data_IF_058793924776
#
_entry.id   IF_058793924776
#
_cell.length_a   1.000
_cell.length_b   1.000
_cell.length_c   1.000
_cell.angle_alpha   90.00
_cell.angle_beta   90.00
_cell.angle_gamma   90.00
#
_symmetry.space_group_name_H-M   'P 1'
#
loop_
_entity.id
_entity.type
_entity.pdbx_description
1 polymer ?
#
# COMPACT_ATOMS: atom_id res chain seq x y z
N UNK A 1 49.77 -0.22 -59.91
CA UNK A 1 49.30 0.19 -59.40
C UNK A 1 47.70 -0.09 -59.03
N UNK A 2 47.55 -0.43 -59.83
CA UNK A 2 46.15 -1.62 -60.31
C UNK A 2 45.49 -2.14 -58.92
N UNK A 3 46.32 -3.30 -58.81
CA UNK A 3 46.09 -4.38 -58.05
C UNK A 3 46.36 -3.78 -56.52
N UNK A 4 47.08 -2.92 -55.91
CA UNK A 4 47.15 -2.41 -54.76
C UNK A 4 45.79 -1.71 -54.31
N UNK A 5 45.11 -0.84 -55.33
CA UNK A 5 44.51 -0.12 -54.87
C UNK A 5 43.07 -1.17 -54.88
N UNK A 6 43.23 -2.22 -55.13
CA UNK A 6 41.77 -3.48 -55.62
C UNK A 6 42.06 -4.23 -54.25
N UNK A 7 43.43 -4.49 -53.94
CA UNK A 7 43.63 -5.10 -52.06
C UNK A 7 43.07 -4.06 -50.92
N UNK A 8 43.92 -3.00 -50.99
CA UNK A 8 42.95 -1.54 -50.09
C UNK A 8 41.15 -1.57 -50.25
N UNK A 9 40.59 -1.82 -51.26
CA UNK A 9 39.68 -1.65 -51.24
C UNK A 9 38.84 -2.81 -50.76
N UNK A 10 39.31 -3.54 -50.92
CA UNK A 10 38.34 -5.48 -50.46
C UNK A 10 38.84 -5.14 -48.93
N UNK A 11 39.78 -4.27 -48.54
CA UNK A 11 39.98 -4.81 -46.83
C UNK A 11 39.30 -3.84 -46.46
N UNK A 12 38.99 -2.49 -46.91
CA UNK A 12 37.91 -1.37 -46.50
C UNK A 12 36.48 -2.15 -46.29
N UNK A 13 35.97 -2.75 -47.26
CA UNK A 13 34.84 -3.00 -47.35
C UNK A 13 34.41 -4.63 -46.26
N UNK A 14 35.56 -5.06 -46.26
CA UNK A 14 35.59 -6.50 -45.19
C UNK A 14 35.34 -6.07 -43.94
N UNK A 15 35.97 -4.94 -43.27
CA UNK A 15 35.91 -4.04 -42.30
C UNK A 15 34.52 -3.39 -42.10
N UNK A 16 34.10 -2.85 -43.02
CA UNK A 16 32.40 -2.38 -43.04
C UNK A 16 31.42 -3.32 -42.93
N UNK A 17 31.66 -4.26 -43.44
CA UNK A 17 30.76 -5.78 -43.27
C UNK A 17 30.99 -6.42 -41.60
N UNK A 18 32.09 -5.90 -40.90
CA UNK A 18 31.93 -6.71 -39.72
C UNK A 18 31.84 -5.60 -38.78
N UNK A 19 31.93 -3.89 -38.86
CA UNK A 19 31.81 -3.29 -38.15
C UNK A 19 29.93 -2.80 -38.25
N UNK A 20 29.60 -2.95 -39.33
CA UNK A 20 27.92 -3.16 -39.18
C UNK A 20 26.94 -4.04 -37.88
N UNK A 21 27.35 -5.31 -37.99
CA UNK A 21 26.70 -6.42 -37.06
C UNK A 21 27.14 -5.64 -35.19
N UNK A 22 28.68 -5.52 -35.30
CA UNK A 22 29.24 -5.10 -33.54
C UNK A 22 28.15 -3.37 -33.58
N UNK A 23 27.98 -2.46 -34.66
CA UNK A 23 27.04 -1.23 -34.50
C UNK A 23 25.74 -1.98 -34.37
N UNK A 24 25.26 -2.89 -34.57
CA UNK A 24 23.60 -3.10 -34.68
C UNK A 24 23.96 -3.99 -33.05
N UNK A 25 24.98 -4.57 -32.61
CA UNK A 25 24.49 -5.11 -31.96
C UNK A 25 24.67 -4.00 -30.52
N UNK A 26 25.75 -2.97 -30.47
CA UNK A 26 25.76 -1.55 -29.51
C UNK A 26 24.49 -1.06 -29.42
N UNK A 27 23.32 -0.66 -30.42
CA UNK A 27 22.05 0.01 -30.90
C UNK A 27 21.32 -0.87 -29.93
N UNK A 28 21.26 -2.09 -31.03
CA UNK A 28 20.57 -3.30 -29.03
C UNK A 28 20.98 -2.88 -27.96
N UNK A 29 22.15 -3.15 -27.75
CA UNK A 29 22.37 -3.06 -26.35
C UNK A 29 21.71 -1.70 -26.22
N UNK A 30 22.52 -0.64 -26.34
CA UNK A 30 21.81 0.64 -25.76
C UNK A 30 20.47 0.92 -25.41
N UNK A 31 19.15 0.33 -26.52
CA UNK A 31 17.87 0.32 -26.77
C UNK A 31 17.44 -1.24 -25.22
N UNK A 32 18.23 -1.78 -24.87
CA UNK A 32 17.91 -2.67 -24.04
C UNK A 32 17.90 -2.47 -22.72
N UNK A 33 18.86 -1.33 -22.41
CA UNK A 33 19.35 -0.81 -21.50
C UNK A 33 18.31 0.39 -20.63
N UNK A 34 17.85 0.95 -22.20
CA UNK A 34 16.72 2.02 -21.80
C UNK A 34 15.04 1.64 -21.66
N UNK A 35 14.92 0.43 -22.05
CA UNK A 35 13.74 -0.77 -21.66
C UNK A 35 14.28 -1.49 -20.01
N UNK A 36 15.25 -1.31 -19.81
CA UNK A 36 15.84 -2.13 -18.24
C UNK A 36 15.23 -1.21 -16.93
N UNK A 37 15.28 -0.14 -17.41
CA UNK A 37 15.07 1.29 -16.43
C UNK A 37 13.82 1.09 -16.10
N UNK A 38 12.55 0.55 -16.77
CA UNK A 38 11.21 1.04 -17.16
C UNK A 38 10.23 0.36 -15.17
N UNK A 39 11.32 0.25 -14.15
CA UNK A 39 10.60 -0.67 -13.33
C UNK A 39 11.06 0.25 -11.99
N UNK A 40 9.67 0.98 -11.58
CA UNK A 40 10.03 1.47 -10.27
C UNK A 40 9.35 0.55 -9.07
N UNK A 41 10.39 0.49 -7.83
CA UNK A 41 10.04 -0.48 -6.81
C UNK A 41 9.66 0.17 -5.81
N UNK A 42 8.37 0.08 -4.99
CA UNK A 42 7.59 0.92 -3.81
C UNK A 42 7.01 -0.15 -3.02
N UNK A 43 7.74 0.24 -1.35
CA UNK A 43 7.17 -0.47 -0.32
C UNK A 43 5.54 0.00 -0.17
N UNK A 44 4.66 -0.86 0.00
CA UNK A 44 3.22 -0.86 0.13
C UNK A 44 2.95 -1.57 1.46
N UNK A 45 1.64 -1.18 1.60
CA UNK A 45 1.39 -2.07 3.20
C UNK A 45 -0.36 -2.34 2.87
N UNK A 46 -0.67 -3.23 2.63
CA UNK A 46 -1.78 -3.77 2.51
C UNK A 46 -3.22 -3.96 3.52
N UNK A 47 -4.54 -3.12 3.06
CA UNK A 47 -5.60 -3.40 4.65
C UNK A 47 -5.67 -4.20 5.26
N UNK A 48 -5.52 -4.29 6.45
CA UNK A 48 -5.94 -5.23 7.11
C UNK A 48 -6.92 -5.77 6.64
N UNK A 49 -7.40 -7.38 7.08
CA UNK A 49 -8.34 -8.31 7.13
C UNK A 49 -8.77 -8.90 8.04
N UNK A 50 -9.88 -9.11 8.72
CA UNK A 50 -10.38 -9.71 9.60
C UNK A 50 -11.65 -10.13 9.49
N UNK A 51 -12.18 -11.23 10.56
CA UNK A 51 -13.70 -12.20 10.64
C UNK A 51 -14.30 -12.40 11.76
N UNK A 52 -15.27 -11.84 11.75
CA UNK A 52 -16.50 -11.37 13.19
C UNK A 52 -17.46 -12.17 12.78
N UNK A 53 -17.05 -13.40 13.61
CA UNK A 53 -18.32 -14.72 13.51
C UNK A 53 -19.06 -15.01 11.60
N UNK A 54 -17.86 -15.04 11.39
CA UNK A 54 -17.77 -15.61 10.25
C UNK A 54 -18.23 -14.86 8.96
N UNK A 55 -17.86 -12.86 9.42
CA UNK A 55 -18.51 -12.16 8.37
C UNK A 55 -16.93 -11.37 8.30
N UNK A 56 -16.62 -11.34 6.73
CA UNK A 56 -15.66 -10.24 6.71
C UNK A 56 -15.50 -9.06 6.72
N UNK A 57 -14.48 -8.65 7.40
CA UNK A 57 -14.36 -7.16 6.99
C UNK A 57 -12.79 -6.87 6.71
N UNK A 58 -12.42 -5.61 5.72
CA UNK A 58 -11.36 -5.18 5.18
C UNK A 58 -11.11 -5.97 3.92
N UNK A 59 -10.08 -5.90 3.06
CA UNK A 59 -10.04 -6.37 1.63
C UNK A 59 -9.49 -7.93 1.85
N UNK A 60 -10.11 -8.69 1.29
CA UNK A 60 -9.73 -10.03 0.45
C UNK A 60 -9.01 -10.31 -0.26
N UNK A 61 -8.90 -9.24 -1.56
CA UNK A 61 -8.01 -9.43 -2.90
C UNK A 61 -6.73 -8.88 -2.68
N UNK A 62 -5.86 -9.82 -3.27
CA UNK A 62 -4.16 -9.16 -2.66
C UNK A 62 -3.86 -8.91 -4.36
N UNK A 63 -4.09 -9.87 -5.00
CA UNK A 63 -3.46 -9.39 -6.27
C UNK A 63 -3.26 -8.42 -7.29
N UNK A 64 -2.58 -7.78 -7.60
CA UNK A 64 -2.78 -6.49 -8.59
C UNK A 64 -2.14 -6.80 -9.56
N UNK A 65 -2.86 -6.90 -11.28
CA UNK A 65 -2.35 -6.70 -12.10
C UNK A 65 -2.80 -5.43 -13.37
N UNK A 66 -2.75 -4.13 -12.88
CA UNK A 66 -3.96 -3.75 -13.35
C UNK A 66 -2.92 -2.03 -13.79
N UNK A 67 -3.88 -1.26 -14.73
CA UNK A 67 -3.24 0.02 -14.75
C UNK A 67 -3.19 1.05 -14.10
N UNK A 68 -2.89 1.77 -14.07
CA UNK A 68 -2.39 2.98 -12.99
C UNK A 68 -3.33 4.37 -13.68
N UNK A 69 -4.09 4.63 -12.08
CA UNK A 69 -4.96 5.30 -13.11
C UNK A 69 -5.31 7.19 -12.08
N UNK A 70 -5.78 8.04 -12.26
CA UNK A 70 -5.68 8.89 -11.10
C UNK A 70 -6.96 9.26 -11.00
N UNK A 71 -7.25 10.47 -9.84
CA UNK A 71 -8.66 10.25 -9.65
C UNK A 71 -9.43 11.68 -9.98
N UNK A 72 -8.68 12.07 -11.06
CA UNK A 72 -9.51 12.96 -12.84
C UNK A 72 -9.59 12.14 -13.52
N UNK A 73 -9.86 10.79 -13.42
CA UNK A 73 -10.72 10.17 -14.34
C UNK A 73 -12.31 10.35 -14.11
N UNK A 74 -12.64 10.36 -15.24
CA UNK A 74 -14.28 10.73 -15.33
C UNK A 74 -15.32 10.11 -14.47
N UNK A 75 -15.77 10.27 -13.40
CA UNK A 75 -16.97 10.02 -12.23
C UNK A 75 -17.85 9.32 -13.47
N UNK A 76 -17.74 7.44 -13.25
CA UNK A 76 -18.63 6.80 -14.22
C UNK A 76 -17.72 5.70 -15.53
N UNK A 77 -16.42 6.09 -15.79
CA UNK A 77 -16.07 5.57 -16.47
C UNK A 77 -15.64 3.90 -16.44
N UNK A 78 -15.46 2.73 -16.90
CA UNK A 78 -15.01 1.44 -16.30
C UNK A 78 -13.88 1.42 -16.01
N UNK A 79 -13.41 1.53 -14.50
CA UNK A 79 -12.63 1.49 -13.22
C UNK A 79 -12.13 -0.24 -12.89
N UNK A 80 -12.66 -1.75 -13.48
CA UNK A 80 -12.53 -2.79 -13.16
C UNK A 80 -11.35 -2.92 -13.18
N UNK A 81 -10.17 -2.53 -14.21
CA UNK A 81 -9.38 -2.99 -15.16
C UNK A 81 -8.13 -1.56 -14.33
N UNK A 82 -7.92 -0.90 -13.59
CA UNK A 82 -7.63 0.07 -13.22
C UNK A 82 -7.14 0.06 -11.56
N UNK A 83 -6.19 0.68 -11.37
CA UNK A 83 -5.47 0.95 -9.88
C UNK A 83 -5.82 2.41 -9.72
N UNK A 84 -6.48 2.89 -8.81
CA UNK A 84 -6.56 4.26 -8.48
C UNK A 84 -5.83 4.77 -7.81
N UNK A 85 -4.85 5.81 -8.13
CA UNK A 85 -3.18 6.14 -6.85
C UNK A 85 -4.43 7.03 -6.42
N UNK A 86 -4.28 7.81 -5.16
CA UNK A 86 -5.00 8.74 -4.15
C UNK A 86 -3.99 9.33 -3.34
N UNK A 87 -3.26 10.49 -3.16
CA UNK A 87 -2.85 11.12 -2.46
C UNK A 87 -4.13 11.36 -1.65
N UNK A 88 -3.40 11.42 0.44
CA UNK A 88 -4.72 11.33 0.57
C UNK A 88 -5.08 12.77 1.00
N UNK A 89 -4.26 13.61 -0.04
CA UNK A 89 -4.34 15.63 -0.03
C UNK A 89 -5.71 15.71 -1.29
N UNK A 90 -5.82 14.76 -1.74
CA UNK A 90 -7.08 14.53 -3.08
C UNK A 90 -8.27 13.41 -2.59
N UNK A 91 -7.94 13.18 -1.62
CA UNK A 91 -9.27 11.88 -1.66
C UNK A 91 -10.31 12.17 -0.33
N UNK A 92 -11.26 12.00 -1.24
CA UNK A 92 -12.74 12.47 -1.48
C UNK A 92 -13.24 10.99 -0.77
N UNK A 93 -13.90 10.93 0.80
CA UNK A 93 -14.39 9.75 1.50
C UNK A 93 -15.39 9.10 0.80
N UNK A 94 -16.44 10.43 0.22
CA UNK A 94 -17.97 10.18 -0.17
C UNK A 94 -17.57 9.54 -1.42
N UNK A 95 -16.88 9.81 -2.35
CA UNK A 95 -16.38 8.87 -3.64
C UNK A 95 -16.30 7.38 -3.17
N UNK A 96 -15.04 6.93 -2.07
CA UNK A 96 -14.75 5.86 -1.91
C UNK A 96 -15.99 5.05 -1.05
N UNK A 97 -16.52 5.93 -0.51
CA UNK A 97 -17.58 5.14 0.16
C UNK A 97 -18.91 4.86 -0.78
N UNK A 98 -19.45 5.58 -1.60
CA UNK A 98 -20.16 5.06 -3.04
C UNK A 98 -19.89 3.91 -3.65
N UNK A 99 -18.36 3.95 -3.78
CA UNK A 99 -17.96 2.15 -4.48
C UNK A 99 -18.25 1.51 -4.12
N UNK A 100 -17.95 1.34 -2.60
CA UNK A 100 -18.05 0.35 -1.68
C UNK A 100 -19.23 0.27 -1.32
N UNK A 101 -20.57 0.87 -1.42
CA UNK A 101 -22.27 0.58 -1.25
C UNK A 101 -22.49 0.22 -2.31
N UNK A 102 -22.23 0.63 -3.70
CA UNK A 102 -22.79 0.71 -4.91
C UNK A 102 -21.81 -0.95 -5.85
N UNK A 103 -20.93 -1.34 -4.64
CA UNK A 103 -20.23 -2.59 -5.15
C UNK A 103 -19.90 -2.52 -6.62
N UNK A 104 -19.42 -1.21 -6.93
CA UNK A 104 -18.42 -1.22 -8.24
C UNK A 104 -17.54 -2.39 -8.21
N UNK A 105 -16.62 -2.43 -9.58
CA UNK A 105 -15.30 -3.47 -9.89
C UNK A 105 -14.52 -2.40 -10.10
N UNK A 106 -13.66 -2.16 -9.29
CA UNK A 106 -12.45 -1.76 -8.63
C UNK A 106 -11.26 -2.41 -9.16
N UNK A 107 -10.08 -1.98 -10.02
CA UNK A 107 -8.95 -2.78 -10.01
C UNK A 107 -8.02 -3.25 -8.72
N UNK A 108 -8.06 -2.08 -8.42
CA UNK A 108 -7.64 -1.93 -6.68
C UNK A 108 -7.78 -0.40 -6.31
N UNK A 109 -7.08 0.18 -5.23
CA UNK A 109 -6.95 1.31 -4.61
C UNK A 109 -5.44 1.21 -3.85
N UNK A 110 -4.85 2.31 -4.24
CA UNK A 110 -3.43 2.81 -3.85
C UNK A 110 -3.37 4.30 -2.58
N UNK A 111 -3.76 4.22 -1.69
CA UNK A 111 -3.50 5.46 -1.02
C UNK A 111 -2.19 6.02 -0.91
N UNK A 112 -1.95 6.90 -0.94
CA UNK A 112 -0.22 7.84 -0.75
C UNK A 112 -0.55 8.63 -0.16
N UNK A 113 0.41 8.30 1.16
CA UNK A 113 0.24 9.14 2.64
C UNK A 113 1.60 9.90 2.95
N UNK A 114 1.57 10.71 3.16
CA UNK A 114 2.36 11.93 3.35
C UNK A 114 3.39 11.29 4.03
N UNK A 115 4.31 11.81 3.62
CA UNK A 115 6.13 11.35 4.40
C UNK A 115 5.99 12.08 6.46
N UNK A 116 5.08 12.80 6.48
CA UNK A 116 4.85 13.20 8.17
C UNK A 116 4.55 12.08 8.90
N UNK A 117 3.82 10.95 8.52
CA UNK A 117 3.33 9.83 9.24
C UNK A 117 4.35 8.71 9.27
N UNK A 118 5.18 9.07 8.33
CA UNK A 118 6.63 7.67 8.62
C UNK A 118 6.87 7.62 10.10
N UNK A 119 6.82 6.29 10.46
CA UNK A 119 7.33 6.33 12.01
C UNK A 119 9.07 6.47 11.50
N UNK A 120 9.66 7.18 12.30
CA UNK A 120 11.12 7.67 12.73
C UNK A 120 11.62 9.26 11.97
N UNK A 121 10.72 9.70 11.72
CA UNK A 121 11.04 11.17 11.04
C UNK A 121 10.74 11.84 12.75
N UNK A 122 12.08 12.29 12.97
CA UNK A 122 12.11 13.25 13.91
C UNK A 122 12.31 14.50 13.96
N UNK A 123 11.88 15.03 12.98
CA UNK A 123 12.03 16.16 11.83
C UNK A 123 10.83 17.30 12.55
N UNK A 124 11.07 17.48 13.87
CA UNK A 124 9.77 18.37 14.59
C UNK A 124 10.07 20.04 13.34
N UNK A 125 8.83 20.33 13.07
CA UNK A 125 8.81 21.72 12.54
C UNK A 125 6.72 21.87 11.91
N UNK A 126 6.59 22.34 12.73
CA UNK A 126 5.76 23.49 12.52
C UNK A 126 4.33 23.06 11.41
N UNK A 127 3.62 22.05 11.46
CA UNK A 127 2.22 22.23 10.36
C UNK A 127 1.07 21.44 11.30
N UNK A 128 0.89 22.17 12.46
CA UNK A 128 -0.03 21.23 13.43
C UNK A 128 -1.47 21.70 12.78
N UNK A 129 -2.00 22.71 12.47
CA UNK A 129 -3.25 22.52 11.81
C UNK A 129 -3.61 21.71 10.67
N UNK A 130 -2.67 21.65 9.53
CA UNK A 130 -3.28 20.69 8.33
C UNK A 130 -2.86 19.28 8.72
N UNK A 131 -1.95 19.30 9.46
CA UNK A 131 -1.90 17.36 9.75
C UNK A 131 -3.52 17.12 10.80
N UNK A 132 -3.32 17.83 11.52
CA UNK A 132 -5.19 17.94 12.11
C UNK A 132 -6.30 17.61 11.30
N UNK A 133 -6.39 18.27 10.29
CA UNK A 133 -7.14 17.84 8.96
C UNK A 133 -6.75 16.72 8.70
N UNK A 134 -5.93 16.01 8.12
CA UNK A 134 -5.54 15.33 7.72
C UNK A 134 -5.65 13.46 8.56
N UNK A 135 -5.47 13.91 9.82
CA UNK A 135 -5.53 12.75 10.72
C UNK A 135 -7.41 12.61 10.95
N UNK A 136 -7.88 13.98 10.82
CA UNK A 136 -9.12 13.48 10.86
C UNK A 136 -9.88 13.38 9.58
N UNK A 137 -9.61 13.22 8.55
CA UNK A 137 -9.55 12.66 7.72
C UNK A 137 -9.30 11.18 6.98
N UNK A 138 -8.00 10.99 7.56
CA UNK A 138 -7.78 9.31 8.07
C UNK A 138 -8.46 8.36 8.96
N UNK A 139 -8.68 8.93 9.99
CA UNK A 139 -9.90 8.27 10.52
C UNK A 139 -11.48 7.93 10.29
N UNK A 140 -11.41 8.95 9.33
CA UNK A 140 -13.10 8.47 9.04
C UNK A 140 -12.74 7.31 7.91
N UNK A 141 -11.63 7.87 6.95
CA UNK A 141 -11.41 6.65 6.21
C UNK A 141 -10.77 5.09 6.75
N UNK A 142 -10.29 5.40 7.79
CA UNK A 142 -9.81 4.06 8.06
C UNK A 142 -10.98 3.32 9.27
N UNK A 143 -12.09 3.84 9.34
CA UNK A 143 -13.44 3.88 10.00
C UNK A 143 -13.94 3.20 8.99
N UNK A 144 -14.38 3.53 7.60
CA UNK A 144 -14.86 2.67 6.74
C UNK A 144 -14.38 2.11 6.39
N UNK A 145 -12.87 2.05 5.96
CA UNK A 145 -12.26 0.74 5.75
C UNK A 145 -12.32 -0.84 6.25
N UNK A 146 -11.61 -0.40 7.46
CA UNK A 146 -11.83 -1.18 8.59
C UNK A 146 -12.81 -1.93 9.24
N UNK A 147 -14.04 -1.08 9.32
CA UNK A 147 -15.71 -1.51 9.06
C UNK A 147 -16.66 -1.98 8.33
N UNK A 148 -16.01 -1.65 6.95
CA UNK A 148 -16.53 -1.93 5.74
C UNK A 148 -15.78 -3.70 5.23
N UNK A 149 -16.86 -4.27 4.31
CA UNK A 149 -16.38 -5.28 3.73
C UNK A 149 -15.87 -4.81 2.14
N UNK A 150 -14.58 -4.65 2.02
CA UNK A 150 -14.32 -4.03 0.28
C UNK A 150 -13.89 -5.30 -0.72
N UNK A 151 -14.64 -5.34 -1.90
CA UNK A 151 -14.12 -5.70 -2.86
C UNK A 151 -13.61 -5.96 -3.53
N UNK A 152 -12.15 -4.94 -3.65
CA UNK A 152 -11.22 -5.07 -4.12
C UNK A 152 -9.98 -4.69 -3.13
N UNK A 153 -9.13 -4.90 -3.65
CA UNK A 153 -7.19 -4.69 -3.45
C UNK A 153 -7.32 -3.11 -2.78
N UNK A 154 -6.36 -2.99 -1.64
CA UNK A 154 -6.44 -2.01 -1.13
C UNK A 154 -4.68 -1.82 -0.76
N UNK A 155 -4.35 -0.82 -0.73
CA UNK A 155 -2.91 -0.36 -0.47
C UNK A 155 -2.85 0.66 0.22
N UNK A 156 -1.30 1.35 0.63
CA UNK A 156 -0.99 2.19 1.04
C UNK A 156 0.59 2.14 1.05
N UNK A 157 0.77 3.33 0.83
CA UNK A 157 2.33 3.65 0.41
C UNK A 157 2.59 4.88 1.13
N UNK A 158 3.87 5.29 1.12
CA UNK A 158 4.30 6.46 1.79
C UNK A 158 4.51 7.63 0.30
N UNK A 159 4.09 8.35 0.41
CA UNK A 159 4.56 9.90 -1.07
C UNK A 159 6.25 9.85 -0.94
N UNK A 160 6.79 8.87 -1.98
CA UNK A 160 7.94 9.40 -2.29
C UNK A 160 7.97 9.94 -3.48
N UNK A 161 9.38 10.73 -4.08
CA UNK A 161 9.76 11.63 -5.07
C UNK A 161 9.44 10.50 -6.89
N UNK A 162 9.43 9.22 -7.00
CA UNK A 162 9.03 8.43 -7.40
C UNK A 162 7.59 8.00 -7.69
N UNK A 163 7.04 7.88 -6.68
CA UNK A 163 5.56 7.79 -7.32
C UNK A 163 4.68 9.31 -6.70
N UNK A 164 5.49 10.23 -6.68
CA UNK A 164 4.82 11.62 -7.23
C UNK A 164 5.23 11.90 -8.63
N UNK A 165 6.37 11.65 -8.83
CA UNK A 165 6.46 11.76 -10.79
C UNK A 165 5.92 10.79 -11.50
N UNK A 166 5.51 9.21 -10.90
CA UNK A 166 4.76 9.09 -11.65
C UNK A 166 3.04 8.92 -11.56
N UNK A 167 2.93 9.46 -10.65
CA UNK A 167 1.59 10.03 -10.33
C UNK A 167 1.23 11.17 -11.43
N UNK A 168 1.88 12.08 -11.23
CA UNK A 168 2.24 13.25 -12.02
C UNK A 168 1.52 13.12 -13.64
N UNK A 169 2.84 12.01 -14.18
CA UNK A 169 2.82 11.51 -15.62
C UNK A 169 1.32 10.99 -15.79
N UNK A 170 0.78 10.02 -14.90
CA UNK A 170 -0.71 9.45 -15.06
C UNK A 170 -1.41 10.25 -14.90
N UNK A 171 -1.76 11.43 -14.19
CA UNK A 171 -1.98 12.32 -14.77
C UNK A 171 -2.09 13.13 -16.24
N UNK A 172 -1.09 13.56 -16.48
CA UNK A 172 -1.24 14.24 -17.63
C UNK A 172 -1.51 13.36 -18.83
N UNK A 173 -1.41 12.10 -18.83
CA UNK A 173 -1.88 11.17 -20.07
C UNK A 173 -3.48 11.07 -19.50
N UNK A 174 -3.64 10.88 -18.30
CA UNK A 174 -5.32 11.04 -17.91
C UNK A 174 -5.81 12.20 -18.55
N UNK A 175 -5.53 13.54 -18.35
CA UNK A 175 -5.62 14.87 -19.14
C UNK A 175 -6.26 14.86 -20.53
N UNK A 176 -4.90 13.95 -21.11
CA UNK A 176 -4.85 13.83 -22.65
C UNK A 176 -6.06 12.58 -23.35
N UNK A 177 -6.81 12.03 -21.97
CA UNK A 177 -8.00 11.48 -22.53
C UNK A 177 -7.24 9.88 -23.22
N UNK A 178 -5.91 9.64 -22.94
CA UNK A 178 -5.13 8.41 -23.26
C UNK A 178 -5.47 7.77 -22.22
N UNK A 179 -6.10 6.38 -22.02
CA UNK A 179 -6.53 5.87 -21.11
C UNK A 179 -5.14 4.60 -21.51
N UNK A 180 -4.55 4.51 -20.38
CA UNK A 180 -3.54 3.44 -20.26
C UNK A 180 -3.70 2.07 -20.78
N UNK A 181 -4.19 1.67 -21.62
CA UNK A 181 -3.70 0.14 -22.20
C UNK A 181 -2.96 -0.20 -22.71
N UNK A 182 -2.56 -1.55 -22.80
CA UNK A 182 -1.54 -2.40 -23.24
C UNK A 182 -0.35 -1.74 -24.62
N UNK A 183 -1.30 -0.56 -25.52
CA UNK A 183 -1.19 -0.10 -26.92
C UNK A 183 -0.76 1.14 -26.75
N UNK A 184 -1.22 1.57 -25.83
CA UNK A 184 -0.87 3.39 -25.59
C UNK A 184 0.11 3.93 -24.36
N UNK A 185 0.83 2.83 -24.04
CA UNK A 185 1.69 3.03 -22.70
C UNK A 185 0.90 3.53 -21.79
N UNK A 186 2.05 3.53 -20.58
CA UNK A 186 1.67 3.94 -19.48
C UNK A 186 1.25 3.06 -18.18
N UNK A 187 1.73 3.34 -16.61
CA UNK A 187 2.11 2.71 -15.73
C UNK A 187 1.26 1.41 -15.32
N UNK A 188 2.01 0.30 -14.85
CA UNK A 188 1.23 -0.93 -14.80
C UNK A 188 1.24 -1.16 -13.34
N UNK A 189 0.80 -1.71 -12.19
CA UNK A 189 0.91 -2.22 -11.07
C UNK A 189 0.64 -3.80 -11.06
N UNK A 190 1.96 -4.06 -10.40
CA UNK A 190 1.90 -5.65 -10.75
C UNK A 190 2.00 -6.00 -8.88
N UNK A 191 1.22 -6.28 -8.53
CA UNK A 191 2.03 -7.47 -7.09
C UNK A 191 1.10 -8.77 -7.18
N UNK A 192 2.21 -9.90 -7.06
CA UNK A 192 2.19 -11.29 -6.92
C UNK A 192 2.09 -11.72 -5.79
N UNK A 193 1.31 -11.05 -4.81
CA UNK A 193 1.26 -11.61 -3.42
C UNK A 193 0.16 -12.61 -3.54
N UNK A 194 0.17 -14.23 -2.89
CA UNK A 194 -0.93 -15.19 -2.53
C UNK A 194 -2.00 -14.50 -1.74
N UNK A 195 -3.29 -14.63 -1.86
CA UNK A 195 -4.19 -15.07 -1.28
C UNK A 195 -4.07 -14.97 -0.11
N UNK A 196 -4.78 -14.20 1.13
CA UNK A 196 -4.45 -14.29 2.48
C UNK A 196 -5.24 -15.29 3.16
N UNK A 197 -4.51 -16.21 4.07
CA UNK A 197 -5.01 -17.64 4.49
C UNK A 197 -5.60 -17.10 6.32
N UNK A 198 -6.65 -17.62 6.42
CA UNK A 198 -7.42 -17.34 7.28
C UNK A 198 -6.31 -17.93 8.44
N UNK A 199 -6.04 -17.50 9.62
CA UNK A 199 -5.03 -17.85 11.12
C UNK A 199 -6.22 -18.27 12.17
N UNK A 200 -5.63 -19.58 12.21
CA UNK A 200 -6.87 -20.43 12.87
C UNK A 200 -7.01 -19.79 14.39
N UNK A 201 -5.89 -19.95 15.31
CA UNK A 201 -5.63 -19.38 16.62
C UNK A 201 -4.13 -18.97 16.45
N UNK A 202 -3.97 -17.64 16.42
CA UNK A 202 -3.46 -16.93 16.73
C UNK A 202 -2.73 -17.09 18.31
N UNK A 203 -1.01 -17.10 18.42
CA UNK A 203 -1.16 -17.39 20.39
C UNK A 203 -1.11 -15.79 20.46
N UNK A 204 -1.77 -15.66 21.71
CA UNK A 204 -1.65 -14.35 22.07
C UNK A 204 -1.17 -14.55 23.68
N UNK A 205 0.46 -13.66 23.89
CA UNK A 205 0.79 -13.79 25.21
C UNK A 205 0.19 -12.49 25.88
N UNK A 206 -0.47 -13.15 27.15
CA UNK A 206 -0.71 -12.19 28.27
C UNK A 206 0.35 -11.93 29.02
N UNK A 207 0.51 -10.65 29.36
CA UNK A 207 1.13 -10.40 30.40
C UNK A 207 0.42 -10.21 31.70
N UNK A 208 0.79 -11.02 32.61
CA UNK A 208 0.22 -11.30 34.41
C UNK A 208 1.46 -10.29 35.22
N UNK A 209 1.00 -9.87 36.28
CA UNK A 209 1.27 -10.26 37.41
C UNK A 209 0.45 -10.33 38.51
N UNK A 210 1.14 -10.86 39.55
CA UNK A 210 0.51 -11.27 40.72
C UNK A 210 1.09 -10.88 42.11
N UNK A 211 0.38 -10.00 43.36
CA UNK A 211 0.47 -9.38 44.07
C UNK A 211 0.09 -10.34 45.53
N UNK A 212 0.55 -11.39 46.36
CA UNK A 212 -0.04 -12.12 47.20
C UNK A 212 -0.49 -10.89 48.08
N UNK A 213 -1.63 -10.99 49.12
CA UNK A 213 -2.37 -10.46 50.28
C UNK A 213 -1.79 -11.24 51.28
N UNK A 214 -0.45 -10.59 52.30
CA UNK A 214 -0.54 -11.23 53.83
C UNK A 214 -1.95 -11.17 54.55
N UNK A 215 -2.56 -12.53 55.19
CA UNK A 215 -3.35 -12.73 56.12
C UNK A 215 -2.38 -13.43 57.60
N UNK A 216 -2.73 -12.28 58.42
CA UNK A 216 -2.35 -12.97 59.93
C UNK A 216 -2.75 -14.41 60.29
N UNK A 217 -4.02 -15.02 59.61
CA UNK A 217 -4.19 -15.81 60.58
C UNK A 217 -5.16 -16.72 59.38
N UNK A 218 -4.55 -17.93 58.90
CA UNK A 218 -5.87 -18.63 58.02
C UNK A 218 -5.54 -18.94 56.44
N UNK A 219 -6.09 -19.96 55.61
CA UNK A 219 -5.82 -20.20 54.45
C UNK A 219 -6.05 -18.88 53.36
N UNK A 220 -4.59 -18.46 52.71
CA UNK A 220 -4.66 -17.36 52.08
C UNK A 220 -5.50 -17.77 50.50
N UNK A 221 -6.17 -18.50 50.53
CA UNK A 221 -7.05 -18.90 48.99
C UNK A 221 -8.09 -18.25 49.39
N UNK A 222 -8.91 -17.63 50.71
CA UNK A 222 -9.83 -17.03 50.31
C UNK A 222 -9.88 -15.44 50.76
N UNK A 223 -8.76 -14.65 50.60
CA UNK A 223 -8.79 -13.32 50.10
C UNK A 223 -9.31 -12.95 49.18
N UNK A 224 -9.73 -11.44 48.76
CA UNK A 224 -10.08 -11.11 48.09
C UNK A 224 -9.19 -10.97 47.50
N UNK A 225 -9.64 -10.99 45.94
CA UNK A 225 -8.68 -10.70 44.97
C UNK A 225 -8.82 -9.71 43.89
N UNK A 226 -8.24 -8.54 43.85
CA UNK A 226 -8.61 -7.44 42.67
C UNK A 226 -7.75 -7.63 41.33
N UNK A 227 -8.12 -7.73 40.46
CA UNK A 227 -7.63 -8.02 38.91
C UNK A 227 -7.66 -6.52 38.09
N UNK A 228 -6.49 -5.65 38.15
CA UNK A 228 -6.10 -4.79 37.21
C UNK A 228 -6.11 -5.45 35.75
N UNK A 229 -6.80 -4.92 34.56
CA UNK A 229 -6.84 -5.40 33.50
C UNK A 229 -6.88 -4.52 32.44
N UNK A 230 -5.75 -4.61 31.40
CA UNK A 230 -5.37 -3.48 30.43
C UNK A 230 -5.22 -4.05 29.19
N UNK A 231 -5.98 -3.54 28.15
CA UNK A 231 -5.61 -3.98 26.54
C UNK A 231 -4.66 -3.53 26.29
N UNK A 232 -3.81 -4.15 25.63
CA UNK A 232 -2.81 -3.27 25.00
C UNK A 232 -2.40 -3.93 23.71
N UNK A 233 -3.91 -4.43 22.85
CA UNK A 233 -4.22 -4.67 21.63
C UNK A 233 -4.73 -2.95 20.89
N UNK A 234 -3.96 -2.78 19.54
CA UNK A 234 -4.28 -1.78 19.00
C UNK A 234 -4.80 -2.08 16.96
N UNK A 235 -5.64 -2.14 17.18
CA UNK A 235 -6.11 -2.53 15.77
C UNK A 235 -6.12 -1.33 14.85
N UNK A 236 -5.87 -1.14 13.72
CA UNK A 236 -6.32 -0.21 12.36
C UNK A 236 -5.71 -1.07 10.77
N UNK A 237 -6.56 0.22 10.35
CA UNK A 237 -6.35 -0.10 8.45
C UNK A 237 -5.09 -0.48 8.44
N UNK A 238 -4.07 -0.02 8.30
CA UNK A 238 -2.22 -0.20 7.87
C UNK A 238 -1.42 0.18 9.11
N UNK A 239 -0.11 0.79 8.65
CA UNK A 239 0.73 1.02 9.42
C UNK A 239 0.86 2.41 10.02
N UNK A 240 -0.70 2.91 9.48
CA UNK A 240 -1.21 4.59 9.89
C UNK A 240 -0.79 5.19 11.24
N UNK A 241 -1.28 3.93 12.02
CA UNK A 241 -1.85 4.32 13.05
C UNK A 241 -0.66 3.79 14.56
N UNK A 242 -0.10 2.69 14.00
CA UNK A 242 0.43 1.74 14.98
C UNK A 242 1.87 2.81 15.77
N UNK A 243 1.49 3.79 15.79
CA UNK A 243 2.65 4.89 17.18
C UNK A 243 1.40 4.32 18.09
N UNK A 244 1.83 3.64 19.21
CA UNK A 244 1.07 3.60 20.06
C UNK A 244 1.63 4.42 21.48
N UNK A 245 0.96 5.66 20.42
CA UNK A 245 1.46 6.75 22.13
C UNK A 245 0.44 7.86 21.67
N UNK A 246 -0.67 7.94 21.46
CA UNK A 246 -1.96 8.75 21.74
C UNK A 246 -3.05 8.48 21.67
N UNK A 247 -3.45 7.45 21.48
CA UNK A 247 -5.02 7.57 21.61
C UNK A 247 -5.87 6.34 22.65
N UNK A 248 -4.42 6.22 23.64
CA UNK A 248 -5.30 5.38 25.22
C UNK A 248 -6.30 6.23 26.16
N UNK A 249 -6.40 7.40 26.01
CA UNK A 249 -7.76 8.04 26.51
C UNK A 249 -8.90 8.60 26.26
N UNK A 250 -9.26 8.22 24.53
CA UNK A 250 -10.54 8.81 24.22
C UNK A 250 -11.45 6.86 23.74
N UNK A 251 -11.21 6.39 23.94
CA UNK A 251 -11.59 5.34 23.47
C UNK A 251 -12.80 4.39 24.44
N UNK A 252 -12.00 4.67 26.31
CA UNK A 252 -12.56 4.11 26.91
C UNK A 252 -14.24 4.55 27.41
N UNK A 253 -14.38 5.13 27.17
CA UNK A 253 -15.80 6.01 27.56
C UNK A 253 -16.81 5.35 26.64
N UNK A 254 -16.66 5.06 25.16
CA UNK A 254 -18.37 4.29 24.63
C UNK A 254 -18.05 2.73 24.24
N UNK A 255 -17.14 2.02 24.88
CA UNK A 255 -16.69 0.38 24.85
C UNK A 255 -17.65 -0.04 25.68
N UNK A 256 -18.65 0.16 26.53
CA UNK A 256 -19.16 -1.09 27.51
C UNK A 256 -20.23 -1.64 27.23
N UNK A 257 -21.16 -1.41 25.87
CA UNK A 257 -22.08 -2.22 25.84
C UNK A 257 -22.02 -3.03 24.62
N UNK A 258 -21.41 -3.37 23.40
CA UNK A 258 -20.99 -4.49 22.46
C UNK A 258 -19.90 -5.04 22.21
N UNK A 259 -20.25 -6.29 22.19
CA UNK A 259 -19.24 -6.88 21.64
C UNK A 259 -18.17 -7.88 21.93
N UNK A 260 -17.96 -9.28 21.51
CA UNK A 260 -16.45 -10.48 21.95
C UNK A 260 -15.51 -10.02 21.07
N UNK A 261 -14.21 -10.60 21.52
CA UNK A 261 -12.97 -10.74 21.08
C UNK A 261 -12.29 -10.05 19.65
N UNK A 262 -11.80 -9.48 19.28
CA UNK A 262 -11.59 -8.86 17.87
C UNK A 262 -9.74 -9.42 18.08
N UNK A 263 -9.40 -10.25 17.49
CA UNK A 263 -7.93 -10.89 17.03
C UNK A 263 -6.81 -9.55 16.01
N UNK A 264 -5.91 -9.42 16.89
CA UNK A 264 -4.51 -9.49 15.99
C UNK A 264 -3.93 -8.62 15.17
N UNK A 265 -2.97 -8.13 14.88
CA UNK A 265 -1.64 -7.85 14.42
C UNK A 265 -1.16 -8.78 13.68
N UNK A 266 -0.41 -8.47 12.21
CA UNK A 266 -0.06 -9.21 10.94
C UNK A 266 1.64 -8.43 11.54
N UNK A 267 2.43 -9.27 11.29
CA UNK A 267 4.07 -9.09 11.08
C UNK A 267 4.24 -8.14 10.03
N UNK A 268 5.38 -7.22 10.09
CA UNK A 268 6.37 -6.68 9.21
C UNK A 268 6.09 -7.45 7.59
N UNK A 269 5.62 -7.97 6.52
CA UNK A 269 5.85 -8.17 5.52
C UNK A 269 5.61 -7.19 4.66
N UNK A 270 6.83 -6.30 4.26
CA UNK A 270 7.03 -5.00 3.54
C UNK A 270 6.74 -5.74 1.65
N UNK A 271 5.87 -5.57 1.60
CA UNK A 271 5.20 -5.80 0.01
C UNK A 271 5.58 -5.05 -0.90
N UNK A 272 6.19 -5.30 -1.77
CA UNK A 272 6.80 -4.42 -2.76
C UNK A 272 5.63 -4.46 -4.08
N UNK A 273 5.45 -3.20 -4.25
CA UNK A 273 4.73 -2.86 -5.60
C UNK A 273 5.96 -2.57 -6.52
N UNK A 274 5.96 -3.60 -8.29
CA UNK A 274 6.15 -3.08 -9.18
C UNK A 274 5.46 -2.23 -10.25
N UNK A 275 6.12 -1.08 -10.23
CA UNK A 275 5.43 -0.35 -11.43
C UNK A 275 5.91 -0.24 -12.37
N UNK A 276 5.24 -1.24 -13.59
CA UNK A 276 5.69 -1.27 -15.17
C UNK A 276 5.17 0.16 -16.05
N UNK A 277 6.52 0.69 -16.80
CA UNK A 277 5.94 1.99 -17.90
C UNK A 277 5.67 1.05 -19.27
#
# INVERSE_FOLDING_TARGET
MAEEKKSKQRHRVMVFESMYPILALMLILVACVELCDAATVVDVYRLIQYDISGVPFGSRFSSLNHHAASLSFQRGADLSRSVLILPLRELDIAFVQDYISQKQSLGGLLILLPQTFRPGNVGGGSLSSENDGFRSLLGQLEKLLVHGNIPFPVYFAFENEETDAMLADVKKNDALGQQATATTGGYKLVISVSEPRKIASPTITNIQGWLPGLRAEGDSSQLPTIAVVASYDTFGAAPLEVTAMEVGLWRFLKWLDYFPFCTQIPRREGNTIYFLH
#
